data_IF_356356886632
#
_entry.id   IF_356356886632
#
_cell.length_a   1.000
_cell.length_b   1.000
_cell.length_c   1.000
_cell.angle_alpha   90.00
_cell.angle_beta   90.00
_cell.angle_gamma   90.00
#
_symmetry.space_group_name_H-M   'P 1'
#
loop_
_entity.id
_entity.type
_entity.pdbx_description
1 polymer ?
#
# COMPACT_ATOMS: atom_id res chain seq x y z
N UNK A 1 22.21 -5.16 20.19
CA UNK A 1 21.33 -4.35 19.40
C UNK A 1 20.70 -6.10 18.59
N UNK A 2 19.23 -6.08 19.14
CA UNK A 2 18.57 -7.13 18.58
C UNK A 2 18.41 -7.04 17.02
N UNK A 3 19.27 -7.91 16.15
CA UNK A 3 19.68 -7.92 14.91
C UNK A 3 18.24 -8.72 14.06
N UNK A 4 17.23 -9.13 14.68
CA UNK A 4 16.28 -10.19 13.61
C UNK A 4 15.34 -9.31 12.79
N UNK A 5 15.12 -7.83 13.41
CA UNK A 5 13.57 -7.27 13.63
C UNK A 5 13.46 -6.71 11.84
N UNK A 6 14.85 -7.12 10.76
CA UNK A 6 14.11 -6.96 9.82
C UNK A 6 13.89 -8.11 8.95
N UNK A 7 13.68 -9.17 8.97
CA UNK A 7 14.15 -10.28 8.12
C UNK A 7 12.42 -11.06 8.52
N UNK A 8 11.28 -10.23 8.91
CA UNK A 8 10.06 -10.61 8.65
C UNK A 8 9.51 -10.27 7.13
N UNK A 9 9.11 -11.29 6.17
CA UNK A 9 8.41 -11.28 5.11
C UNK A 9 7.26 -10.28 5.13
N UNK A 10 6.44 -9.69 6.31
CA UNK A 10 5.25 -8.94 6.25
C UNK A 10 5.89 -7.91 6.70
N UNK A 11 6.99 -7.60 7.24
CA UNK A 11 7.49 -6.50 7.32
C UNK A 11 8.52 -5.51 6.11
N UNK A 12 8.71 -6.77 5.23
CA UNK A 12 9.40 -6.27 3.78
C UNK A 12 8.58 -5.92 3.07
N UNK A 13 7.20 -6.13 2.67
CA UNK A 13 5.81 -6.18 2.19
C UNK A 13 5.35 -4.65 2.11
N UNK A 14 5.14 -4.02 4.23
CA UNK A 14 4.57 -3.27 4.39
C UNK A 14 5.94 -2.18 3.92
N UNK A 15 6.86 -2.39 4.60
CA UNK A 15 7.82 -1.04 3.93
C UNK A 15 8.09 -0.84 2.44
N UNK A 16 7.92 -2.01 1.75
CA UNK A 16 7.75 -1.83 0.46
C UNK A 16 6.35 -0.94 -0.06
N UNK A 17 5.64 -0.95 0.23
CA UNK A 17 3.97 0.06 0.28
C UNK A 17 4.40 1.11 0.70
N UNK A 18 4.72 1.95 1.73
CA UNK A 18 5.08 2.57 2.69
C UNK A 18 6.10 3.47 2.32
N UNK A 19 7.42 2.99 1.19
CA UNK A 19 8.38 3.62 0.46
C UNK A 19 7.62 4.14 -0.80
N UNK A 20 7.06 3.05 -1.52
CA UNK A 20 5.99 3.57 -2.64
C UNK A 20 5.32 4.54 -2.77
N UNK A 21 4.53 4.42 -1.87
CA UNK A 21 3.73 5.38 -1.31
C UNK A 21 4.47 6.88 -1.15
N UNK A 22 5.32 6.79 -0.35
CA UNK A 22 6.14 8.05 -0.18
C UNK A 22 6.72 8.85 -1.34
N UNK A 23 6.98 7.73 -2.51
CA UNK A 23 8.01 7.97 -3.70
C UNK A 23 6.76 8.95 -4.33
N UNK A 24 5.64 8.11 -4.57
CA UNK A 24 4.59 8.63 -5.59
C UNK A 24 3.94 10.15 -5.23
N UNK A 25 3.74 10.56 -3.99
CA UNK A 25 2.94 11.04 -3.52
C UNK A 25 3.82 12.55 -3.08
N UNK A 26 5.17 12.24 -2.86
CA UNK A 26 6.27 13.37 -2.33
C UNK A 26 7.27 13.48 -3.24
N UNK A 27 8.23 12.48 -3.16
CA UNK A 27 9.32 12.86 -3.76
C UNK A 27 9.54 13.02 -5.32
N UNK A 28 8.83 12.00 -5.85
CA UNK A 28 8.84 12.12 -7.84
C UNK A 28 8.11 13.46 -7.84
N UNK A 29 7.40 14.25 -6.82
CA UNK A 29 7.22 15.13 -7.11
C UNK A 29 7.32 16.42 -7.08
N UNK A 30 9.12 16.69 -6.41
CA UNK A 30 9.71 17.30 -6.10
C UNK A 30 9.15 17.68 -4.40
N UNK A 31 7.75 17.41 -4.00
CA UNK A 31 7.27 18.01 -2.85
C UNK A 31 7.90 17.61 -1.57
N UNK A 32 7.66 18.28 -0.72
CA UNK A 32 8.10 17.55 1.07
C UNK A 32 7.18 16.98 1.51
N UNK A 33 6.96 16.44 2.57
CA UNK A 33 6.36 15.52 3.69
C UNK A 33 5.64 17.06 4.53
N UNK A 34 7.23 17.86 5.02
CA UNK A 34 6.67 18.72 5.83
C UNK A 34 6.34 20.32 5.39
N UNK A 35 6.00 20.00 4.06
CA UNK A 35 5.07 21.42 3.82
C UNK A 35 3.42 21.41 4.00
N UNK A 36 3.05 19.74 4.89
CA UNK A 36 1.77 19.75 5.40
C UNK A 36 1.77 19.52 7.01
N UNK A 37 0.54 20.52 6.83
CA UNK A 37 -0.04 19.81 8.47
C UNK A 37 -0.43 17.96 8.49
N UNK A 38 0.04 17.85 9.84
CA UNK A 38 -0.16 16.37 10.16
C UNK A 38 -1.60 16.06 9.68
N UNK A 39 -2.57 16.99 9.53
CA UNK A 39 -4.13 16.47 9.52
C UNK A 39 -4.36 16.37 7.90
N UNK A 40 -3.46 16.75 6.89
CA UNK A 40 -3.71 17.02 5.45
C UNK A 40 -2.67 15.41 5.32
N UNK A 41 -1.27 15.15 5.74
CA UNK A 41 -0.84 14.40 5.92
C UNK A 41 -1.66 13.04 5.67
N UNK A 42 -2.12 12.84 7.22
CA UNK A 42 -3.21 11.95 7.11
C UNK A 42 -4.68 11.76 6.03
N UNK A 43 -5.10 12.93 5.51
CA UNK A 43 -6.21 12.78 4.44
C UNK A 43 -5.30 12.43 3.14
N UNK A 44 -4.20 12.69 2.58
CA UNK A 44 -3.70 12.37 1.87
C UNK A 44 -3.10 11.03 1.50
N UNK A 45 -2.95 10.56 3.10
CA UNK A 45 -2.35 8.82 3.11
C UNK A 45 -3.52 8.43 3.01
N UNK A 46 -4.36 8.67 3.33
CA UNK A 46 -5.85 7.85 3.29
C UNK A 46 -6.11 7.88 2.17
N UNK A 47 -6.25 9.04 1.80
CA UNK A 47 -6.98 9.20 -0.02
C UNK A 47 -6.45 7.83 -0.98
N UNK A 48 -4.75 8.32 -0.85
CA UNK A 48 -3.97 7.24 -1.71
C UNK A 48 -4.05 6.11 -1.31
N UNK A 49 -3.86 5.66 -0.59
CA UNK A 49 -4.27 3.85 -0.12
C UNK A 49 -6.03 3.43 -0.67
N UNK A 50 -7.18 4.14 0.33
CA UNK A 50 -8.24 3.80 -0.37
C UNK A 50 -8.12 3.73 -1.37
N UNK A 51 -8.32 5.00 -1.97
CA UNK A 51 -9.00 5.10 -3.61
C UNK A 51 -7.68 4.35 -4.73
N UNK A 52 -6.46 4.69 -4.55
CA UNK A 52 -5.86 4.53 -5.36
C UNK A 52 -5.11 2.84 -5.29
N UNK A 53 -4.59 2.70 -4.35
CA UNK A 53 -3.58 1.69 -3.91
C UNK A 53 -4.55 -0.14 -3.68
N UNK A 54 -5.84 0.41 -3.04
CA UNK A 54 -6.16 -0.84 -2.59
C UNK A 54 -7.06 -1.16 -3.81
N UNK A 55 -7.76 0.10 -4.50
CA UNK A 55 -9.06 0.00 -5.33
C UNK A 55 -8.58 0.25 -7.25
N UNK A 56 -7.61 0.70 -7.05
CA UNK A 56 -6.84 0.90 -8.75
C UNK A 56 -5.91 0.94 -8.90
N UNK A 57 -4.68 0.67 -8.21
CA UNK A 57 -3.27 0.04 -8.58
C UNK A 57 -3.20 -0.74 -9.44
N UNK A 58 -2.57 -1.61 -10.74
CA UNK A 58 -2.16 -2.25 -11.19
C UNK A 58 -1.25 -3.41 -10.59
N UNK A 59 -1.38 -4.49 -10.30
CA UNK A 59 -0.49 -4.96 -9.32
C UNK A 59 -0.09 -6.62 -10.57
N UNK A 60 1.23 -5.88 -11.03
CA UNK A 60 2.33 -7.55 -11.69
C UNK A 60 1.51 -8.84 -10.91
N UNK A 61 2.20 -9.08 -9.94
CA UNK A 61 2.40 -10.01 -9.24
C UNK A 61 0.64 -10.13 -8.51
N UNK A 62 -0.23 -9.74 -8.64
CA UNK A 62 -1.91 -9.78 -9.03
C UNK A 62 -2.33 -10.32 -10.28
N UNK A 63 -1.55 -10.37 -11.26
CA UNK A 63 -2.69 -10.81 -12.25
C UNK A 63 -3.04 -9.27 -12.82
N UNK A 64 -2.54 -8.39 -12.85
CA UNK A 64 -2.99 -6.80 -13.03
C UNK A 64 -4.05 -6.61 -12.86
N UNK A 65 -4.54 -7.54 -11.62
CA UNK A 65 -5.69 -7.06 -10.65
C UNK A 65 -5.66 -6.12 -9.45
N UNK A 66 -6.12 -4.75 -9.19
CA UNK A 66 -5.97 -4.14 -7.84
C UNK A 66 -6.00 -5.10 -6.67
N UNK A 67 -5.82 -4.90 -5.32
CA UNK A 67 -5.68 -5.50 -4.17
C UNK A 67 -7.02 -5.76 -4.01
N UNK A 68 -7.93 -5.14 -3.69
CA UNK A 68 -9.71 -5.36 -3.24
C UNK A 68 -9.69 -6.35 -4.16
N UNK A 69 -9.75 -6.42 -5.44
CA UNK A 69 -10.43 -7.25 -6.28
C UNK A 69 -9.92 -8.48 -5.79
N UNK A 70 -8.42 -8.74 -5.84
CA UNK A 70 -8.20 -9.74 -5.45
C UNK A 70 -8.28 -10.51 -4.34
N UNK A 71 -8.33 -9.64 -2.83
CA UNK A 71 -8.64 -10.02 -1.86
C UNK A 71 -9.82 -10.60 -1.73
N UNK A 72 -11.33 -10.10 -2.83
CA UNK A 72 -12.65 -10.75 -2.98
C UNK A 72 -12.68 -11.67 -3.49
N UNK A 73 -11.84 -12.07 -4.90
CA UNK A 73 -11.82 -13.32 -5.42
C UNK A 73 -11.55 -14.47 -4.37
N UNK A 74 -10.38 -13.85 -3.70
CA UNK A 74 -9.65 -15.00 -2.46
C UNK A 74 -10.79 -15.67 -1.35
N UNK A 75 -11.60 -14.38 -1.01
CA UNK A 75 -12.49 -14.70 -0.20
C UNK A 75 -13.58 -15.66 -0.84
N UNK A 76 -14.17 -14.96 -1.80
CA UNK A 76 -15.15 -15.87 -2.80
C UNK A 76 -15.12 -17.16 -3.09
N UNK A 77 -13.51 -17.60 -3.49
CA UNK A 77 -13.08 -19.02 -3.26
C UNK A 77 -13.19 -20.23 -2.18
N UNK A 78 -12.53 -19.32 -1.17
CA UNK A 78 -12.59 -20.21 0.05
C UNK A 78 -14.23 -20.21 0.96
N UNK A 79 -14.84 -19.15 0.34
CA UNK A 79 -16.57 -19.55 1.16
C UNK A 79 -17.14 -20.38 -0.11
N UNK A 80 -16.96 -20.34 -1.67
CA UNK A 80 -17.29 -20.88 -2.28
C UNK A 80 -17.57 -22.63 -2.03
N UNK A 81 -15.81 -23.38 -1.61
CA UNK A 81 -15.08 -25.04 -1.02
C UNK A 81 -15.55 -24.47 -0.11
N UNK A 82 -16.29 -23.95 0.96
CA UNK A 82 -16.39 -24.23 2.43
C UNK A 82 -18.40 -24.90 2.45
#
# INVERSE_FOLDING_TARGET
>A
MNSAGGRCHDNARCESMWAKMKEELFYSREDKSENYTMRELKTMIWRYYMSYWANRRICTSNGGLPPAVRRKLYYDHIFLAA
#
